data_IF_704569512055
#
_entry.id   IF_704569512055
#
_cell.length_a   1.000
_cell.length_b   1.000
_cell.length_c   1.000
_cell.angle_alpha   90.00
_cell.angle_beta   90.00
_cell.angle_gamma   90.00
#
_symmetry.space_group_name_H-M   'P 1'
#
loop_
_entity.id
_entity.type
_entity.pdbx_description
1 polymer ?
#
# COMPACT_ATOMS: atom_id res chain seq x y z
N UNK A 1 54.11 -45.20 -2.84
CA UNK A 1 52.68 -45.34 -2.04
C UNK A 1 52.55 -44.17 -1.04
N UNK A 2 51.50 -43.12 -1.48
CA UNK A 2 51.51 -41.61 -1.06
C UNK A 2 50.09 -41.82 -0.64
N UNK A 3 49.79 -41.87 0.45
CA UNK A 3 47.64 -41.92 0.67
C UNK A 3 47.71 -40.36 0.53
N UNK A 4 46.82 -39.29 0.13
CA UNK A 4 46.54 -38.35 0.70
C UNK A 4 45.03 -38.16 1.27
N UNK A 5 44.34 -37.82 2.52
CA UNK A 5 43.75 -38.06 3.58
C UNK A 5 42.40 -36.64 2.25
N UNK A 6 41.29 -36.69 3.10
CA UNK A 6 40.54 -35.77 1.77
C UNK A 6 39.90 -34.44 3.11
N UNK A 7 40.40 -33.38 2.29
CA UNK A 7 39.97 -32.46 3.42
C UNK A 7 38.91 -31.76 3.61
N UNK A 8 38.02 -32.03 4.60
CA UNK A 8 37.08 -31.62 4.81
C UNK A 8 37.12 -29.94 5.02
N UNK A 9 35.69 -28.79 4.67
CA UNK A 9 35.42 -27.66 5.21
C UNK A 9 34.86 -27.77 6.01
N UNK A 10 35.50 -27.21 7.20
CA UNK A 10 34.77 -26.67 8.46
C UNK A 10 33.66 -25.23 8.20
N UNK A 11 32.76 -25.31 8.01
CA UNK A 11 31.78 -24.16 7.95
C UNK A 11 31.78 -23.64 9.49
N UNK A 12 32.53 -22.53 9.71
CA UNK A 12 32.40 -21.84 10.72
C UNK A 12 31.22 -21.04 10.91
N UNK A 13 30.39 -21.52 11.30
CA UNK A 13 29.35 -20.17 12.01
C UNK A 13 29.78 -19.42 12.49
N UNK A 14 30.19 -18.15 12.03
CA UNK A 14 30.25 -16.89 12.85
C UNK A 14 28.91 -16.65 12.79
N UNK A 15 28.58 -16.39 13.84
CA UNK A 15 27.18 -15.52 14.80
C UNK A 15 27.70 -14.82 14.47
N UNK A 16 26.76 -13.99 13.74
CA UNK A 16 26.86 -12.19 13.47
C UNK A 16 26.57 -11.41 14.84
N UNK A 17 27.91 -11.02 15.44
CA UNK A 17 28.15 -10.21 16.50
C UNK A 17 27.14 -9.37 16.62
N UNK A 18 26.04 -8.97 17.53
CA UNK A 18 25.22 -7.79 17.71
C UNK A 18 26.19 -6.65 17.92
N UNK A 19 25.89 -5.36 16.77
CA UNK A 19 26.36 -4.32 17.78
C UNK A 19 26.15 -4.02 18.79
N UNK A 20 27.01 -3.16 19.45
CA UNK A 20 26.55 -2.80 21.08
C UNK A 20 26.41 -1.74 21.09
N UNK A 21 25.58 -1.77 21.83
CA UNK A 21 25.12 -0.22 23.43
C UNK A 21 25.01 1.05 22.30
N UNK A 22 24.25 1.20 21.57
CA UNK A 22 23.28 2.52 21.67
C UNK A 22 22.22 2.34 22.27
N UNK A 23 21.68 3.60 22.46
CA UNK A 23 20.37 3.31 23.18
C UNK A 23 19.54 2.26 21.82
N UNK A 24 18.46 1.52 22.87
CA UNK A 24 18.09 0.72 21.94
C UNK A 24 16.26 2.42 20.99
N UNK A 25 16.48 1.96 20.03
CA UNK A 25 15.40 2.60 18.84
C UNK A 25 14.08 1.92 19.41
N UNK A 26 13.26 3.10 20.31
CA UNK A 26 12.14 3.36 20.58
C UNK A 26 11.28 3.83 19.16
N UNK A 27 10.14 2.47 19.10
CA UNK A 27 9.23 2.67 18.11
C UNK A 27 7.70 2.96 18.82
N UNK A 28 6.85 3.89 18.44
CA UNK A 28 5.39 3.85 18.34
C UNK A 28 4.67 3.51 16.88
N UNK A 29 3.79 2.87 17.23
CA UNK A 29 2.45 2.60 16.57
C UNK A 29 1.48 3.73 16.75
N UNK A 30 0.77 3.47 15.85
CA UNK A 30 -0.01 4.76 15.67
C UNK A 30 -1.05 3.93 14.73
N UNK A 31 -2.43 3.72 15.11
CA UNK A 31 -3.21 3.46 14.28
C UNK A 31 -4.92 3.88 14.52
N UNK A 32 -4.90 5.08 13.49
CA UNK A 32 -6.27 6.04 13.26
C UNK A 32 -7.23 5.11 12.96
N UNK A 33 -8.38 5.19 13.29
CA UNK A 33 -9.67 4.46 13.67
C UNK A 33 -10.93 5.68 13.78
N UNK A 34 -11.96 5.00 12.32
CA UNK A 34 -13.29 6.14 12.41
C UNK A 34 -13.94 4.55 12.80
N UNK A 35 -14.88 4.58 13.64
CA UNK A 35 -15.92 2.88 13.67
C UNK A 35 -15.50 1.95 13.95
N UNK A 36 -14.37 1.12 14.25
CA UNK A 36 -13.21 0.36 14.35
C UNK A 36 -13.53 -0.91 15.08
N UNK A 37 -14.36 -0.89 15.97
CA UNK A 37 -14.45 -1.67 16.83
C UNK A 37 -14.29 -3.12 17.09
N UNK A 38 -14.66 -3.71 15.61
CA UNK A 38 -15.10 -5.26 14.83
C UNK A 38 -13.78 -5.17 14.98
N UNK A 39 -12.57 -4.55 13.81
CA UNK A 39 -11.55 -4.56 13.35
C UNK A 39 -10.14 -4.58 14.30
N UNK A 40 -10.19 -3.62 15.45
CA UNK A 40 -9.32 -2.93 15.46
C UNK A 40 -8.44 -3.92 16.75
N UNK A 41 -8.99 -4.94 17.73
CA UNK A 41 -8.29 -6.08 18.62
C UNK A 41 -7.68 -6.94 17.94
N UNK A 42 -7.96 -7.45 16.35
CA UNK A 42 -7.00 -8.74 15.70
C UNK A 42 -5.77 -7.05 14.87
N UNK A 43 -5.99 -6.45 14.95
CA UNK A 43 -4.53 -5.60 14.77
C UNK A 43 -3.69 -5.13 15.79
N UNK A 44 -4.35 -5.28 17.22
CA UNK A 44 -3.56 -4.60 18.44
C UNK A 44 -2.80 -5.88 18.87
N UNK A 45 -3.70 -7.21 18.88
CA UNK A 45 -3.08 -8.50 19.16
C UNK A 45 -2.02 -9.15 17.86
N UNK A 46 -1.87 -8.37 16.49
CA UNK A 46 -1.16 -8.70 15.68
C UNK A 46 0.47 -8.18 16.40
N UNK A 47 0.38 -6.65 16.87
CA UNK A 47 1.45 -6.34 17.52
C UNK A 47 1.91 -6.78 18.74
N UNK A 48 0.96 -7.22 19.51
CA UNK A 48 1.41 -8.10 20.72
C UNK A 48 2.24 -9.48 19.91
N UNK A 49 2.19 -9.53 19.38
CA UNK A 49 2.41 -11.48 18.67
C UNK A 49 4.29 -10.91 18.00
N UNK A 50 4.50 -9.65 18.07
CA UNK A 50 5.50 -9.29 17.01
C UNK A 50 6.83 -10.09 17.77
N UNK A 51 8.00 -10.67 17.06
CA UNK A 51 8.84 -10.95 17.13
C UNK A 51 10.11 -9.30 18.04
N UNK A 52 10.18 -8.00 17.63
CA UNK A 52 10.03 -7.31 18.40
C UNK A 52 8.38 -6.12 18.35
N UNK A 53 8.17 -5.86 19.71
CA UNK A 53 7.12 -5.57 20.33
C UNK A 53 7.43 -4.29 19.84
N UNK A 54 6.56 -3.20 19.61
CA UNK A 54 6.78 -1.99 19.73
C UNK A 54 6.91 -1.34 21.02
N UNK A 55 7.27 0.05 21.83
CA UNK A 55 7.46 0.22 22.76
C UNK A 55 6.07 0.85 23.47
N UNK A 56 5.22 1.60 22.37
CA UNK A 56 4.12 2.04 22.28
C UNK A 56 3.14 1.83 21.50
N UNK A 57 1.61 1.55 21.33
CA UNK A 57 0.50 1.88 20.51
C UNK A 57 -0.38 2.37 20.85
N UNK A 58 -0.78 3.68 19.62
CA UNK A 58 -1.41 4.28 20.48
C UNK A 58 -2.40 4.52 18.85
N UNK A 59 -3.85 4.32 19.45
CA UNK A 59 -5.00 4.20 18.43
C UNK A 59 -5.20 5.66 18.79
N UNK A 60 -5.92 6.54 17.77
CA UNK A 60 -5.89 7.25 17.65
C UNK A 60 -7.23 7.40 17.03
N UNK A 61 -8.70 7.87 18.06
CA UNK A 61 -9.95 7.64 17.59
C UNK A 61 -10.33 8.87 17.20
N UNK A 62 -10.56 8.83 15.28
CA UNK A 62 -11.28 10.13 14.83
C UNK A 62 -12.63 10.35 14.41
N UNK A 63 -13.37 10.80 15.32
CA UNK A 63 -15.05 11.08 15.37
C UNK A 63 -15.72 9.48 15.52
N UNK A 64 -15.48 8.48 16.13
CA UNK A 64 -15.97 7.15 16.08
C UNK A 64 -17.09 7.60 17.16
N UNK A 65 -18.61 6.75 16.18
CA UNK A 65 -19.42 6.68 16.98
C UNK A 65 -19.79 5.19 17.66
N UNK A 66 -19.08 4.19 17.60
CA UNK A 66 -19.43 3.25 18.16
C UNK A 66 -18.29 2.78 19.22
N UNK A 67 -17.85 1.58 19.78
CA UNK A 67 -17.13 1.23 21.05
C UNK A 67 -15.63 1.20 20.59
N UNK A 68 -15.23 1.95 19.40
CA UNK A 68 -13.57 1.66 19.28
C UNK A 68 -12.82 2.09 20.09
N UNK A 69 -12.99 3.24 21.18
CA UNK A 69 -12.37 3.56 22.16
C UNK A 69 -12.26 2.45 23.22
N UNK A 70 -13.25 1.87 23.82
CA UNK A 70 -13.63 0.41 24.56
C UNK A 70 -12.87 -0.39 24.27
N UNK A 71 -12.91 -0.94 22.44
CA UNK A 71 -12.15 -2.01 21.86
C UNK A 71 -10.33 -1.86 21.99
N UNK A 72 -10.15 -0.60 21.90
CA UNK A 72 -8.34 -0.11 21.99
C UNK A 72 -8.21 -0.16 23.22
N UNK A 73 -8.69 -0.12 24.28
CA UNK A 73 -7.70 0.30 25.94
C UNK A 73 -8.36 -1.53 26.03
N UNK A 74 -9.60 -2.23 26.00
CA UNK A 74 -9.96 -3.37 26.68
C UNK A 74 -8.58 -4.35 25.34
N UNK A 75 -8.10 -4.17 23.92
CA UNK A 75 -6.67 -4.82 23.34
C UNK A 75 -5.56 -4.13 23.88
N UNK A 76 -5.46 -3.35 24.92
CA UNK A 76 -4.23 -2.99 25.54
C UNK A 76 -3.50 -1.43 24.92
N UNK A 77 -3.85 -0.78 24.21
CA UNK A 77 -3.15 0.11 23.63
C UNK A 77 -3.94 1.50 24.22
N UNK A 78 -2.80 2.56 24.10
CA UNK A 78 -2.86 3.87 24.38
C UNK A 78 -4.40 4.40 23.57
N UNK A 79 -4.92 5.19 23.90
CA UNK A 79 -6.19 6.10 22.87
C UNK A 79 -6.09 7.13 23.33
N UNK A 80 -5.80 8.12 22.46
CA UNK A 80 -6.24 9.35 22.03
C UNK A 80 -7.41 9.65 21.12
N UNK A 81 -8.44 11.06 21.21
CA UNK A 81 -9.17 10.70 20.62
C UNK A 81 -8.80 12.30 20.03
N UNK A 82 -9.52 12.73 18.64
CA UNK A 82 -9.04 13.87 17.92
C UNK A 82 -9.98 14.96 18.31
N UNK A 83 -8.93 16.48 18.28
CA UNK A 83 -10.19 17.24 18.59
C UNK A 83 -10.23 18.52 17.38
N UNK A 84 -11.59 18.46 16.83
CA UNK A 84 -12.24 19.23 15.55
C UNK A 84 -11.39 18.89 14.59
N UNK A 85 -10.75 17.59 14.48
CA UNK A 85 -10.36 17.11 13.12
C UNK A 85 -11.74 16.88 12.35
N UNK A 86 -11.34 17.74 10.83
CA UNK A 86 -11.94 17.55 9.88
C UNK A 86 -11.12 17.47 8.40
N UNK A 87 -9.67 16.68 8.67
CA UNK A 87 -9.24 16.33 7.82
C UNK A 87 -8.73 14.77 7.96
N UNK A 88 -9.72 14.67 8.74
CA UNK A 88 -9.98 12.83 8.24
C UNK A 88 -8.27 11.85 8.98
N UNK A 89 -7.89 10.87 8.44
CA UNK A 89 -6.92 10.39 8.66
C UNK A 89 -5.54 11.12 8.01
N UNK A 90 -5.47 12.02 7.57
CA UNK A 90 -4.15 13.13 7.70
C UNK A 90 -4.44 13.91 8.87
N UNK A 91 -5.47 14.09 9.15
CA UNK A 91 -5.57 14.92 10.51
C UNK A 91 -5.24 14.87 12.28
N UNK A 92 -6.21 13.29 12.03
CA UNK A 92 -5.81 12.32 13.04
C UNK A 92 -4.02 11.79 13.22
N UNK A 93 -3.52 11.40 12.16
CA UNK A 93 -2.01 11.28 12.07
C UNK A 93 -1.01 12.19 12.97
N UNK A 94 -1.57 13.63 11.89
CA UNK A 94 -0.95 14.91 12.17
C UNK A 94 -0.84 15.00 13.80
N UNK A 95 -2.47 14.90 14.82
CA UNK A 95 -2.11 15.11 16.14
C UNK A 95 -1.83 13.85 16.67
N UNK A 96 -2.09 13.00 16.49
CA UNK A 96 -1.14 11.99 17.07
C UNK A 96 0.46 11.98 17.13
N UNK A 97 1.00 12.16 15.89
CA UNK A 97 2.23 12.31 15.47
C UNK A 97 3.02 13.18 16.51
N UNK A 98 2.36 14.52 16.85
CA UNK A 98 2.42 15.42 17.48
C UNK A 98 2.88 15.20 18.97
N UNK A 99 2.10 14.27 19.38
CA UNK A 99 2.31 13.62 20.92
C UNK A 99 3.60 12.64 21.42
N UNK A 100 3.84 12.03 20.18
CA UNK A 100 4.89 11.09 20.05
C UNK A 100 6.40 11.78 20.32
N UNK A 101 7.34 10.74 21.31
CA UNK A 101 8.86 11.28 21.02
C UNK A 101 9.34 9.99 20.50
N UNK A 102 8.95 9.38 20.22
CA UNK A 102 9.79 8.08 19.88
C UNK A 102 10.65 7.47 18.51
N UNK A 103 11.76 7.27 18.02
CA UNK A 103 12.70 7.83 17.30
C UNK A 103 12.20 6.88 15.72
N UNK A 104 11.06 6.05 15.92
CA UNK A 104 10.53 5.41 14.55
C UNK A 104 9.07 5.91 14.32
N UNK A 105 8.05 5.86 13.80
CA UNK A 105 6.48 6.07 13.78
C UNK A 105 6.37 5.41 12.85
N UNK A 106 5.35 3.87 12.88
CA UNK A 106 4.82 2.84 12.65
C UNK A 106 3.23 3.10 12.35
N UNK A 107 2.77 3.94 11.18
CA UNK A 107 1.44 3.67 11.03
C UNK A 107 0.94 2.82 10.54
N UNK A 108 0.03 2.05 10.91
CA UNK A 108 -0.97 0.96 10.78
C UNK A 108 -2.35 1.06 10.79
N UNK A 109 -2.84 0.54 9.44
CA UNK A 109 -4.36 1.11 9.55
C UNK A 109 -5.32 -0.12 10.30
N UNK A 110 -5.92 0.63 10.80
CA UNK A 110 -7.06 -0.32 11.99
C UNK A 110 -7.64 -1.74 11.65
N UNK A 111 -7.82 -2.11 10.34
CA UNK A 111 -8.41 -3.26 10.08
C UNK A 111 -7.08 -3.94 9.32
N UNK A 112 -5.75 -3.67 9.79
CA UNK A 112 -4.41 -4.73 9.01
C UNK A 112 -3.73 -5.35 10.21
N UNK A 113 -3.46 -6.65 9.71
CA UNK A 113 -2.32 -7.26 10.56
C UNK A 113 -1.59 -7.60 10.19
N UNK A 114 -0.46 -7.77 10.78
CA UNK A 114 1.31 -7.53 10.20
C UNK A 114 1.81 -8.87 10.51
N UNK A 115 2.71 -9.80 9.88
CA UNK A 115 3.30 -10.57 9.61
C UNK A 115 4.08 -10.47 11.03
N UNK A 116 4.42 -11.76 11.80
CA UNK A 116 5.32 -11.49 13.43
C UNK A 116 6.57 -11.01 13.48
N UNK A 117 7.20 -10.64 12.40
CA UNK A 117 8.70 -9.96 12.03
C UNK A 117 8.49 -8.97 11.67
N UNK A 118 7.94 -8.33 11.65
CA UNK A 118 7.53 -6.90 10.45
C UNK A 118 8.01 -5.95 11.04
N UNK A 119 7.79 -6.05 12.17
CA UNK A 119 8.94 -4.75 12.91
C UNK A 119 10.32 -5.04 13.25
N UNK A 120 10.41 -5.84 13.57
CA UNK A 120 12.25 -6.42 13.71
C UNK A 120 12.63 -6.05 11.91
N UNK A 121 12.25 -6.78 11.02
CA UNK A 121 12.74 -6.56 9.16
C UNK A 121 12.83 -5.27 8.82
N UNK A 122 11.95 -4.28 9.68
CA UNK A 122 11.47 -3.22 9.29
C UNK A 122 12.92 -1.92 9.70
N UNK A 123 13.08 -2.74 11.29
CA UNK A 123 13.70 -1.90 11.76
C UNK A 123 15.72 -2.24 11.62
N UNK A 124 15.75 -3.54 11.03
CA UNK A 124 17.13 -3.74 10.30
C UNK A 124 17.18 -3.50 9.21
N UNK A 125 16.46 -3.17 8.34
CA UNK A 125 16.37 -2.32 6.93
C UNK A 125 16.49 -0.94 7.14
N UNK A 126 15.92 -0.06 8.19
CA UNK A 126 16.68 1.10 8.87
C UNK A 126 17.82 1.19 9.70
N UNK A 127 18.22 0.65 9.84
CA UNK A 127 19.45 0.13 10.61
C UNK A 127 20.58 -0.12 10.00
N UNK A 128 20.36 -0.71 8.78
CA UNK A 128 21.41 -0.94 7.63
C UNK A 128 21.95 -0.29 6.57
N UNK A 129 20.66 0.99 6.53
CA UNK A 129 20.52 1.40 5.10
C UNK A 129 19.96 2.99 5.55
N UNK A 130 21.30 4.49 6.24
CA UNK A 130 20.91 5.43 6.59
C UNK A 130 20.24 6.10 5.98
N UNK A 131 20.38 6.02 4.63
CA UNK A 131 19.39 6.93 3.53
C UNK A 131 17.77 6.41 3.21
N UNK A 132 17.59 4.85 3.67
CA UNK A 132 16.08 4.95 3.95
C UNK A 132 15.26 5.36 5.14
N UNK A 133 14.66 6.72 4.70
CA UNK A 133 13.76 6.93 5.77
C UNK A 133 13.04 5.84 6.26
N UNK A 134 11.98 5.84 5.07
CA UNK A 134 10.95 4.66 5.41
C UNK A 134 10.94 3.22 4.88
N UNK A 135 10.10 2.54 5.37
CA UNK A 135 10.03 1.00 4.79
C UNK A 135 8.53 0.19 5.26
N UNK A 136 8.07 0.55 4.15
CA UNK A 136 6.15 0.10 3.80
C UNK A 136 6.23 -1.66 4.01
N UNK A 137 5.33 -1.94 4.44
CA UNK A 137 4.86 -3.11 3.73
C UNK A 137 4.30 -3.63 2.49
N UNK A 138 4.09 -5.02 2.25
CA UNK A 138 4.17 -5.65 1.46
C UNK A 138 2.25 -6.25 1.52
N UNK A 139 0.92 -5.39 1.11
CA UNK A 139 0.22 -6.13 1.25
C UNK A 139 -0.87 -7.04 0.60
N UNK A 140 -1.37 -7.77 1.27
CA UNK A 140 -2.37 -8.99 1.14
C UNK A 140 -3.69 -8.73 1.22
N UNK A 141 -4.26 -9.39 0.51
CA UNK A 141 -5.86 -9.58 1.16
C UNK A 141 -5.84 -10.76 2.19
N UNK A 142 -7.21 -10.82 3.35
CA UNK A 142 -7.54 -11.55 3.77
C UNK A 142 -8.26 -12.81 2.91
N UNK A 143 -8.53 -14.00 3.27
CA UNK A 143 -8.88 -15.22 2.57
C UNK A 143 -10.10 -14.96 1.93
N UNK A 144 -9.91 -14.99 0.52
CA UNK A 144 -11.00 -13.91 -0.70
C UNK A 144 -12.31 -14.73 -0.73
N UNK A 145 -12.91 -14.17 -0.37
CA UNK A 145 -14.64 -14.83 -0.83
C UNK A 145 -15.39 -14.70 -2.13
N UNK A 146 -15.58 -15.63 -2.73
CA UNK A 146 -16.33 -15.23 -4.11
C UNK A 146 -15.39 -14.56 -5.50
N UNK A 147 -15.86 -14.29 -6.84
CA UNK A 147 -14.89 -13.21 -8.01
C UNK A 147 -14.20 -12.69 -7.56
N UNK A 148 -14.68 -11.34 -6.86
CA UNK A 148 -14.42 -9.71 -6.83
C UNK A 148 -13.40 -10.24 -5.80
N UNK A 149 -13.71 -10.73 -4.98
CA UNK A 149 -12.15 -10.83 -4.08
C UNK A 149 -11.04 -11.51 -4.28
N UNK A 150 -11.14 -12.85 -5.13
CA UNK A 150 -10.00 -13.67 -5.63
C UNK A 150 -9.32 -12.59 -6.70
N UNK A 151 -10.36 -11.92 -7.49
CA UNK A 151 -9.66 -11.00 -8.07
C UNK A 151 -8.64 -9.93 -8.18
N UNK A 152 -9.28 -9.84 -6.84
CA UNK A 152 -8.36 -8.46 -6.06
C UNK A 152 -6.92 -9.19 -4.95
N UNK A 153 -7.29 -10.30 -4.84
CA UNK A 153 -6.24 -10.94 -4.27
C UNK A 153 -5.16 -11.54 -5.15
N UNK A 154 -5.11 -11.27 -6.50
CA UNK A 154 -4.57 -11.95 -7.86
C UNK A 154 -3.87 -10.66 -8.17
N UNK A 155 -4.58 -9.36 -7.94
CA UNK A 155 -3.74 -8.06 -7.83
C UNK A 155 -3.16 -7.72 -7.19
N UNK A 156 -3.34 -7.84 -6.24
CA UNK A 156 -2.15 -7.59 -4.89
C UNK A 156 -1.03 -8.77 -5.02
N UNK A 157 -1.42 -9.87 -5.11
CA UNK A 157 0.11 -10.99 -5.42
C UNK A 157 0.91 -10.07 -6.45
N UNK A 158 0.21 -9.82 -7.63
CA UNK A 158 0.85 -9.58 -8.54
C UNK A 158 1.77 -7.96 -8.44
N UNK A 159 1.04 -7.29 -7.70
CA UNK A 159 1.67 -6.09 -6.75
C UNK A 159 2.93 -6.65 -6.11
N UNK A 160 3.24 -7.82 -5.19
CA UNK A 160 3.89 -8.15 -4.29
C UNK A 160 5.12 -8.71 -5.33
N UNK A 161 4.74 -9.50 -6.62
CA UNK A 161 5.63 -9.67 -6.89
C UNK A 161 6.33 -8.74 -7.98
N UNK A 162 5.97 -7.55 -8.86
CA UNK A 162 6.20 -6.67 -9.32
C UNK A 162 7.14 -5.93 -8.03
N UNK A 163 6.90 -4.96 -6.94
CA UNK A 163 7.91 -5.00 -6.10
C UNK A 163 9.05 -5.67 -5.48
N UNK A 164 8.90 -7.22 -5.54
CA UNK A 164 10.12 -7.78 -5.90
C UNK A 164 11.17 -7.86 -6.81
N UNK A 165 10.07 -7.80 -7.81
CA UNK A 165 11.46 -8.30 -8.68
C UNK A 165 11.99 -7.21 -9.03
N UNK A 166 11.21 -5.54 -8.90
CA UNK A 166 12.08 -4.54 -9.17
C UNK A 166 12.76 -3.51 -8.08
N UNK A 167 12.62 -3.98 -7.21
CA UNK A 167 12.94 -3.57 -5.46
C UNK A 167 12.59 -2.45 -5.41
N UNK A 168 11.15 -2.21 -6.29
CA UNK A 168 11.03 -0.30 -5.84
C UNK A 168 9.51 -0.24 -5.36
N UNK A 169 9.36 0.62 -4.53
CA UNK A 169 8.27 1.17 -3.71
C UNK A 169 7.76 1.99 -4.79
N UNK A 170 6.55 1.94 -5.54
CA UNK A 170 5.71 2.79 -6.29
C UNK A 170 4.93 3.67 -4.84
N UNK A 171 4.25 3.28 -4.34
CA UNK A 171 3.90 4.26 -2.74
C UNK A 171 4.23 3.28 -1.69
N UNK A 172 4.77 4.34 -0.96
CA UNK A 172 4.58 4.14 0.56
C UNK A 172 3.49 3.42 1.33
N UNK A 173 2.71 2.16 1.56
CA UNK A 173 1.35 1.93 1.60
C UNK A 173 1.26 2.56 3.32
N UNK A 174 0.16 3.16 3.11
CA UNK A 174 -0.99 3.22 4.05
C UNK A 174 -1.34 2.40 5.31
N UNK A 175 -1.64 1.31 4.79
CA UNK A 175 -1.85 0.09 5.59
C UNK A 175 -0.52 -0.46 6.77
N UNK A 176 0.22 -0.45 6.48
CA UNK A 176 1.39 -0.38 7.62
C UNK A 176 2.86 0.37 6.66
N UNK A 177 3.59 1.17 7.71
CA UNK A 177 4.95 1.90 6.96
C UNK A 177 5.20 2.16 8.57
N UNK A 178 6.80 1.48 8.52
CA UNK A 178 7.85 2.51 9.55
C UNK A 178 8.66 4.04 8.56
N UNK A 179 8.50 4.85 9.41
CA UNK A 179 9.14 6.13 9.28
C UNK A 179 9.73 6.24 10.32
N UNK A 180 11.45 7.12 10.07
CA UNK A 180 12.27 8.00 10.84
C UNK A 180 11.41 9.02 11.44
N UNK A 181 11.45 9.31 12.65
CA UNK A 181 10.57 10.62 13.25
C UNK A 181 11.35 12.06 12.24
N UNK A 182 12.89 11.67 12.03
CA UNK A 182 13.52 12.84 11.59
C UNK A 182 13.47 13.47 10.20
N UNK A 183 13.00 12.41 9.14
CA UNK A 183 12.47 12.53 7.87
C UNK A 183 10.94 12.80 7.93
N UNK A 184 10.34 12.44 9.39
CA UNK A 184 8.21 13.60 9.45
C UNK A 184 8.68 14.94 9.83
N UNK A 185 9.90 15.12 10.41
CA UNK A 185 9.79 16.76 11.12
C UNK A 185 10.65 17.00 9.67
N UNK A 186 11.59 16.57 8.91
CA UNK A 186 12.04 17.44 7.29
C UNK A 186 10.96 17.39 7.04
N UNK A 187 9.49 16.89 6.34
CA UNK A 187 8.54 17.05 6.16
C UNK A 187 7.63 17.85 6.61
N UNK A 188 7.61 18.35 7.81
CA UNK A 188 7.02 19.52 8.38
C UNK A 188 7.20 20.64 8.15
N UNK A 189 9.21 20.65 8.53
CA UNK A 189 9.40 22.03 8.33
C UNK A 189 9.55 22.28 6.75
N UNK A 190 9.43 20.93 5.68
CA UNK A 190 9.62 21.63 4.16
C UNK A 190 7.89 22.59 3.92
N UNK A 191 6.87 22.02 4.63
CA UNK A 191 5.60 21.91 4.30
C UNK A 191 5.37 23.64 4.15
N UNK A 192 4.64 24.24 3.09
CA UNK A 192 4.32 25.34 2.76
C UNK A 192 5.38 26.13 2.47
N UNK A 193 6.54 25.60 1.90
CA UNK A 193 8.10 25.84 0.94
C UNK A 193 7.87 24.98 0.07
N UNK A 194 8.71 23.94 0.28
CA UNK A 194 8.82 22.94 -0.80
C UNK A 194 8.53 21.90 -1.28
N UNK A 195 7.35 21.87 -0.09
CA UNK A 195 6.55 20.78 -0.10
C UNK A 195 5.07 21.54 -0.02
N UNK A 196 4.02 20.80 -0.37
CA UNK A 196 2.69 21.24 -0.69
C UNK A 196 1.83 21.19 0.84
N UNK A 197 0.90 21.38 1.27
CA UNK A 197 0.03 21.89 2.94
C UNK A 197 0.81 22.95 3.45
N UNK A 198 0.65 22.96 5.10
CA UNK A 198 0.48 23.73 6.26
C UNK A 198 1.55 23.06 6.63
N UNK A 199 3.17 24.22 7.34
CA UNK A 199 4.03 23.89 7.96
C UNK A 199 3.50 23.61 9.14
N UNK A 200 4.13 22.35 9.98
CA UNK A 200 4.43 21.87 10.93
C UNK A 200 3.14 20.34 10.52
N UNK A 201 2.60 19.94 9.82
CA UNK A 201 1.76 19.03 9.40
C UNK A 201 2.95 17.85 8.92
N UNK A 202 2.56 17.08 9.14
CA UNK A 202 3.47 15.79 8.76
C UNK A 202 2.74 15.39 7.35
N UNK A 203 1.33 15.23 7.09
CA UNK A 203 0.40 14.86 6.13
C UNK A 203 -0.43 16.05 5.77
N UNK A 204 -0.16 16.60 4.43
CA UNK A 204 -0.88 17.07 3.57
C UNK A 204 -2.70 16.58 4.00
N UNK A 205 -3.45 17.75 4.46
CA UNK A 205 -4.95 18.01 5.61
C UNK A 205 -5.89 17.53 4.17
N UNK A 206 -5.64 18.26 2.99
CA UNK A 206 -6.20 18.36 1.92
C UNK A 206 -6.22 16.78 1.39
N UNK A 207 -4.89 16.37 0.91
CA UNK A 207 -4.96 14.96 0.61
C UNK A 207 -5.92 13.70 1.11
N UNK A 208 -6.37 13.47 -0.22
CA UNK A 208 -7.67 12.28 -0.15
C UNK A 208 -7.22 10.58 0.11
N UNK A 209 -5.29 10.50 -0.43
CA UNK A 209 -4.29 9.57 -0.70
C UNK A 209 -2.78 9.82 0.25
N UNK A 210 -3.26 10.01 1.86
CA UNK A 210 -2.23 10.90 2.78
C UNK A 210 -0.82 9.65 2.59
N UNK A 211 -1.16 8.50 2.50
CA UNK A 211 -0.11 7.56 2.02
C UNK A 211 1.05 7.85 0.46
N UNK A 212 0.28 8.16 -0.60
CA UNK A 212 0.95 8.47 -1.68
C UNK A 212 1.41 10.16 -1.76
N UNK A 213 0.99 10.75 -0.98
CA UNK A 213 1.40 12.16 -0.95
C UNK A 213 2.29 11.93 0.12
N UNK A 214 2.59 11.67 1.19
CA UNK A 214 3.81 11.35 2.24
C UNK A 214 4.66 10.48 0.87
N UNK A 215 4.82 9.40 0.44
CA UNK A 215 5.70 9.15 -0.42
C UNK A 215 6.42 10.00 -1.26
N UNK A 216 5.20 10.93 -2.02
CA UNK A 216 5.73 12.01 -3.09
C UNK A 216 6.78 13.48 -2.10
N UNK A 217 6.13 13.60 -0.91
CA UNK A 217 6.78 14.28 -0.12
C UNK A 217 8.25 14.13 0.87
N UNK A 218 8.33 12.67 0.92
CA UNK A 218 10.02 11.53 1.17
C UNK A 218 10.92 12.19 0.23
N UNK A 219 9.92 11.75 -0.94
CA UNK A 219 10.88 11.44 -2.16
C UNK A 219 11.72 13.00 -3.15
N UNK A 220 10.77 14.27 -2.93
CA UNK A 220 11.05 15.18 -3.00
C UNK A 220 11.75 16.22 -2.27
N UNK A 221 12.38 15.24 -0.93
CA UNK A 221 13.24 15.69 0.29
C UNK A 221 14.06 14.67 0.31
N UNK A 222 14.43 13.72 -1.16
CA UNK A 222 15.30 13.16 -1.67
C UNK A 222 15.66 12.04 -0.58
N UNK A 223 14.80 11.52 -0.08
CA UNK A 223 14.45 10.09 1.28
C UNK A 223 14.37 8.73 -0.06
N UNK A 224 15.69 7.81 0.09
CA UNK A 224 14.95 6.92 -0.24
C UNK A 224 13.62 5.72 0.65
N UNK A 225 13.17 5.02 0.09
CA UNK A 225 11.99 4.07 0.60
C UNK A 225 11.94 2.40 -0.05
N UNK A 226 11.79 1.82 0.87
CA UNK A 226 11.79 0.39 0.65
C UNK A 226 10.42 -0.32 1.08
N UNK A 227 10.23 -1.27 0.49
CA UNK A 227 9.10 -2.56 0.60
C UNK A 227 9.58 -3.98 0.59
N UNK A 228 10.30 -4.84 1.44
CA UNK A 228 10.75 -5.77 1.81
C UNK A 228 9.28 -6.71 1.30
N UNK A 229 9.53 -7.35 0.86
CA UNK A 229 8.34 -8.51 0.35
C UNK A 229 8.08 -9.64 1.48
N UNK A 230 9.01 -9.63 2.81
CA UNK A 230 9.05 -10.18 3.56
C UNK A 230 8.11 -9.47 4.99
N UNK A 231 7.76 -8.38 4.64
CA UNK A 231 7.34 -7.56 5.38
C UNK A 231 6.05 -6.92 4.91
N UNK A 232 5.28 -8.31 4.99
CA UNK A 232 3.59 -8.41 4.71
C UNK A 232 2.52 -8.07 5.59
N UNK A 233 1.79 -7.08 5.20
CA UNK A 233 0.36 -7.13 5.77
C UNK A 233 -0.58 -7.37 5.01
N UNK A 234 -1.87 -7.93 5.95
CA UNK A 234 -3.13 -8.65 5.51
C UNK A 234 -3.99 -7.43 6.14
N UNK A 235 -4.68 -6.88 4.79
CA UNK A 235 -5.95 -5.96 4.90
C UNK A 235 -7.33 -6.82 3.91
N UNK A 236 -8.17 -5.87 4.51
CA UNK A 236 -10.15 -6.10 4.29
C UNK A 236 -9.56 -6.13 2.55
N UNK A 237 -10.43 -6.59 1.66
CA UNK A 237 -10.54 -6.75 0.45
C UNK A 237 -12.15 -6.57 0.03
N UNK A 238 -12.45 -5.57 -0.55
CA UNK A 238 -13.68 -4.50 -0.94
C UNK A 238 -15.18 -6.25 -1.09
N UNK A 239 -15.83 -6.05 -0.26
CA UNK A 239 -16.98 -7.52 -0.76
C UNK A 239 -17.97 -7.24 -1.97
N UNK A 240 -18.19 -6.16 -2.25
CA UNK A 240 -18.74 -5.30 -3.27
C UNK A 240 -18.53 -4.34 -4.51
N UNK A 241 -18.54 -4.76 -5.65
CA UNK A 241 -18.34 -4.04 -6.91
C UNK A 241 -18.39 -2.81 -6.98
N UNK A 242 -19.62 -2.04 -5.78
CA UNK A 242 -19.50 -0.61 -5.22
C UNK A 242 -18.46 -0.04 -4.73
N UNK A 243 -17.98 -1.12 -3.56
CA UNK A 243 -16.82 -0.73 -2.94
C UNK A 243 -15.75 -0.45 -3.22
N UNK A 244 -15.20 -1.37 -4.09
CA UNK A 244 -14.30 -1.53 -5.12
C UNK A 244 -14.09 -0.51 -5.93
N UNK A 245 -14.98 -0.02 -6.60
CA UNK A 245 -15.26 0.95 -7.56
C UNK A 245 -14.80 1.98 -6.66
N UNK A 246 -15.74 2.86 -5.38
CA UNK A 246 -15.20 4.04 -4.77
C UNK A 246 -13.69 3.57 -4.11
N UNK A 247 -13.35 2.58 -3.54
CA UNK A 247 -12.34 2.65 -3.53
C UNK A 247 -10.93 3.17 -4.46
N UNK A 248 -10.97 2.19 -5.64
CA UNK A 248 -10.29 2.81 -7.01
C UNK A 248 -10.27 3.88 -7.58
N UNK A 249 -11.75 4.78 -7.06
CA UNK A 249 -11.95 6.29 -7.75
C UNK A 249 -11.01 6.91 -6.77
N UNK A 250 -11.17 6.99 -5.50
CA UNK A 250 -10.15 7.52 -4.51
C UNK A 250 -8.90 7.43 -4.85
N UNK A 251 -8.44 6.23 -4.98
CA UNK A 251 -7.08 6.26 -5.63
C UNK A 251 -6.59 6.91 -6.32
N UNK A 252 -7.25 6.42 -7.56
CA UNK A 252 -6.86 7.27 -8.61
C UNK A 252 -6.56 8.84 -8.50
N UNK A 253 -7.89 9.16 -8.17
CA UNK A 253 -8.24 10.70 -7.84
C UNK A 253 -7.14 11.10 -7.30
N UNK A 254 -6.93 10.74 -6.14
CA UNK A 254 -6.01 11.29 -4.84
C UNK A 254 -4.47 11.08 -5.43
N UNK A 255 -4.38 10.16 -6.00
CA UNK A 255 -2.70 10.21 -6.94
C UNK A 255 -2.82 11.84 -8.02
N UNK A 256 -3.99 11.80 -8.68
CA UNK A 256 -4.15 13.23 -9.52
C UNK A 256 -4.05 13.98 -9.03
N UNK A 257 -4.79 14.02 -8.14
CA UNK A 257 -4.47 15.38 -7.46
C UNK A 257 -3.16 16.05 -6.60
N UNK A 258 -2.85 15.20 -5.86
CA UNK A 258 -1.00 14.74 -5.46
C UNK A 258 -0.27 15.47 -6.62
N UNK A 259 -0.38 14.93 -7.96
CA UNK A 259 0.40 15.43 -8.79
C UNK A 259 0.52 16.68 -9.73
N UNK A 260 -1.63 16.74 -9.45
CA UNK A 260 -1.52 18.15 -10.17
C UNK A 260 -1.00 19.44 -8.66
N UNK A 261 -1.03 19.15 -7.71
CA UNK A 261 -0.39 19.91 -6.31
C UNK A 261 1.14 20.04 -6.23
N UNK A 262 2.03 18.85 -6.73
CA UNK A 262 3.41 19.10 -6.45
C UNK A 262 3.78 19.81 -8.04
N UNK A 263 3.12 19.54 -9.10
CA UNK A 263 3.63 19.78 -10.23
C UNK A 263 4.45 18.91 -11.24
N UNK A 264 4.74 19.28 -12.13
CA UNK A 264 6.25 18.65 -12.57
C UNK A 264 7.39 18.49 -12.27
N UNK A 265 7.78 17.55 -11.87
CA UNK A 265 9.25 17.72 -10.90
C UNK A 265 10.17 16.10 -11.66
N UNK A 266 11.32 16.44 -11.01
CA UNK A 266 11.35 15.10 -11.22
C UNK A 266 11.42 14.55 -10.30
N UNK A 267 10.62 14.12 -8.90
CA UNK A 267 10.28 13.13 -8.44
C UNK A 267 8.83 12.60 -9.06
N UNK A 268 8.02 13.19 -9.60
CA UNK A 268 6.49 13.28 -10.07
C UNK A 268 6.50 12.79 -11.87
N UNK A 269 7.97 13.18 -12.44
CA UNK A 269 7.68 12.64 -13.66
C UNK A 269 7.23 11.43 -14.18
N UNK A 270 7.50 10.57 -13.25
CA UNK A 270 7.40 8.70 -13.37
C UNK A 270 6.06 8.88 -13.23
N UNK A 271 5.66 9.05 -11.97
CA UNK A 271 3.92 9.02 -11.74
C UNK A 271 3.18 9.96 -12.61
N UNK A 272 3.29 10.71 -13.22
CA UNK A 272 2.94 11.41 -14.51
C UNK A 272 2.77 10.42 -15.56
N UNK A 273 4.03 9.85 -15.75
CA UNK A 273 4.18 8.86 -17.01
C UNK A 273 3.29 7.65 -16.76
N UNK A 274 3.51 7.21 -15.62
CA UNK A 274 2.25 6.05 -14.99
C UNK A 274 0.64 6.37 -15.42
N UNK A 275 0.43 7.50 -14.91
CA UNK A 275 -1.11 8.29 -15.14
C UNK A 275 -1.55 7.85 -17.05
N UNK A 276 -0.32 8.63 -17.44
CA UNK A 276 -0.50 8.88 -19.00
C UNK A 276 -0.70 7.77 -19.64
N UNK A 277 0.07 6.56 -19.67
CA UNK A 277 0.45 5.14 -19.45
C UNK A 277 -1.05 4.47 -19.46
N UNK A 278 -1.40 4.74 -18.07
CA UNK A 278 -2.78 4.04 -17.53
C UNK A 278 -3.73 4.63 -18.47
N UNK A 279 -4.03 5.50 -18.50
CA UNK A 279 -4.70 6.32 -19.36
C UNK A 279 -4.84 6.09 -21.09
N UNK A 280 -3.55 5.73 -22.16
CA UNK A 280 -3.25 5.36 -23.17
C UNK A 280 -3.84 3.89 -23.05
N UNK A 281 -3.35 3.10 -22.23
CA UNK A 281 -3.79 1.58 -22.12
C UNK A 281 -5.36 1.70 -21.84
N UNK A 282 -6.08 2.05 -21.16
CA UNK A 282 -7.37 2.35 -21.37
C UNK A 282 -8.09 2.65 -22.47
N UNK A 283 -7.52 3.45 -23.43
CA UNK A 283 -8.28 3.95 -24.73
C UNK A 283 -7.86 3.27 -25.90
N UNK A 284 -6.90 2.38 -25.77
CA UNK A 284 -6.39 1.37 -26.16
C UNK A 284 -7.25 0.30 -26.30
N UNK A 285 -7.29 -0.34 -25.00
CA UNK A 285 -8.60 -1.51 -24.53
C UNK A 285 -9.94 -0.85 -24.81
N UNK A 286 -10.27 -0.10 -24.65
CA UNK A 286 -11.74 0.33 -25.25
C UNK A 286 -11.86 0.70 -27.14
N UNK A 287 -10.41 0.99 -27.72
CA UNK A 287 -10.60 0.44 -29.10
C UNK A 287 -10.41 -0.41 -29.43
N UNK A 288 -9.90 -1.62 -28.96
CA UNK A 288 -9.67 -2.67 -29.32
C UNK A 288 -11.13 -3.51 -29.18
N UNK A 289 -12.01 -3.26 -27.50
CA UNK A 289 -12.97 -4.11 -27.40
C UNK A 289 -14.28 -3.76 -28.56
N UNK A 290 -14.09 -2.21 -29.03
CA UNK A 290 -14.79 -1.50 -30.07
C UNK A 290 -15.02 -1.94 -31.69
N UNK A 291 -13.57 -2.19 -31.80
CA UNK A 291 -13.03 -3.46 -33.09
C UNK A 291 -13.37 -4.37 -32.91
N UNK A 292 -12.83 -5.09 -32.10
CA UNK A 292 -13.91 -6.68 -32.17
C UNK A 292 -15.51 -6.61 -31.95
N UNK A 293 -15.66 -5.86 -31.60
CA UNK A 293 -17.25 -5.78 -31.76
C UNK A 293 -17.42 -5.21 -33.25
N UNK A 294 -17.26 -4.73 -33.79
CA UNK A 294 -17.58 -4.03 -34.98
C UNK A 294 -17.33 -5.57 -36.24
N UNK A 295 -15.92 -5.80 -35.96
CA UNK A 295 -15.76 -6.89 -37.11
C UNK A 295 -16.07 -8.09 -36.94
N UNK A 296 -17.22 -8.71 -35.60
CA UNK A 296 -17.85 -9.51 -35.05
C UNK A 296 -19.52 -9.07 -35.34
N UNK A 297 -19.72 -8.07 -35.26
CA UNK A 297 -21.02 -7.87 -36.39
C UNK A 297 -21.23 -7.95 -37.69
N UNK A 298 -20.12 -7.29 -38.67
CA UNK A 298 -19.94 -7.36 -39.63
C UNK A 298 -19.66 -8.49 -40.24
N UNK A 299 -19.39 -9.70 -39.69
CA UNK A 299 -18.90 -10.87 -40.56
C UNK A 299 -17.25 -10.68 -40.99
N UNK A 300 -16.69 -9.62 -40.54
CA UNK A 300 -14.90 -9.37 -40.95
C UNK A 300 -14.04 -10.34 -39.88
N UNK A 301 -14.58 -11.15 -39.30
CA UNK A 301 -13.74 -10.94 -37.47
C UNK A 301 -12.92 -12.14 -38.30
N UNK A 302 -11.58 -11.74 -37.98
CA UNK A 302 -10.44 -12.81 -38.18
C UNK A 302 -9.28 -13.00 -37.19
N UNK A 303 -9.06 -14.32 -36.93
CA UNK A 303 -8.25 -14.86 -36.01
C UNK A 303 -6.78 -14.09 -36.69
N UNK A 304 -6.07 -13.30 -35.78
CA UNK A 304 -5.04 -13.11 -36.51
C UNK A 304 -3.68 -13.62 -35.25
N UNK A 305 -2.00 -14.13 -36.28
CA UNK A 305 -1.76 -14.86 -35.39
C UNK A 305 -1.20 -14.28 -34.05
N UNK A 306 -0.76 -12.77 -34.79
CA UNK A 306 -0.10 -12.23 -34.16
C UNK A 306 -0.96 -11.61 -32.99
N UNK A 307 -2.29 -11.29 -33.02
CA UNK A 307 -2.33 -10.94 -32.08
C UNK A 307 -2.98 -12.00 -30.90
N UNK A 308 -3.04 -13.37 -31.34
CA UNK A 308 -2.87 -14.90 -30.31
C UNK A 308 -1.68 -14.97 -29.73
N UNK A 309 -0.49 -14.55 -30.20
CA UNK A 309 0.91 -14.73 -29.33
C UNK A 309 0.83 -13.59 -28.46
N UNK A 310 0.24 -12.10 -29.03
CA UNK A 310 0.41 -11.42 -27.54
C UNK A 310 -0.66 -11.64 -26.67
N UNK A 311 -2.04 -12.01 -26.72
CA UNK A 311 -2.81 -12.88 -25.71
C UNK A 311 -2.24 -14.09 -25.18
N UNK A 312 -1.38 -14.61 -25.90
CA UNK A 312 -0.91 -16.05 -25.01
C UNK A 312 -0.08 -15.38 -24.02
N UNK A 313 1.07 -14.39 -24.52
CA UNK A 313 2.04 -13.91 -23.27
C UNK A 313 1.50 -13.27 -22.23
N UNK A 314 0.27 -12.43 -22.56
CA UNK A 314 -0.32 -11.75 -21.19
C UNK A 314 -0.89 -13.05 -20.26
N UNK A 315 -1.66 -14.23 -21.09
CA UNK A 315 -2.18 -14.72 -20.62
C UNK A 315 -1.00 -15.47 -19.84
N UNK A 316 0.19 -16.21 -20.14
CA UNK A 316 1.30 -16.57 -19.59
C UNK A 316 1.67 -16.09 -18.23
N UNK A 317 1.77 -14.36 -18.78
CA UNK A 317 2.62 -13.74 -17.32
C UNK A 317 1.64 -13.53 -16.19
N UNK A 318 0.05 -13.48 -16.62
CA UNK A 318 -0.96 -13.55 -15.50
C UNK A 318 -0.83 -14.68 -14.62
N UNK A 319 -0.55 -15.80 -15.35
CA UNK A 319 -1.11 -17.07 -14.62
C UNK A 319 0.99 -17.41 -13.97
N UNK A 320 1.75 -16.89 -14.55
CA UNK A 320 3.26 -16.77 -13.89
C UNK A 320 3.38 -15.66 -12.44
N UNK A 321 3.00 -14.72 -12.55
CA UNK A 321 2.90 -14.04 -11.66
C UNK A 321 1.64 -14.72 -10.23
N UNK A 322 0.65 -15.14 -10.54
CA UNK A 322 -0.10 -16.03 -9.47
C UNK A 322 0.71 -17.52 -8.87
N UNK A 323 1.43 -17.79 -9.86
CA UNK A 323 1.77 -19.14 -9.64
C UNK A 323 2.09 -19.80 -8.03
N UNK A 324 2.29 -19.11 -7.01
CA UNK A 324 2.35 -19.20 -5.63
C UNK A 324 1.14 -18.72 -5.18
N UNK A 325 0.26 -18.44 -5.29
CA UNK A 325 -1.28 -18.20 -5.06
C UNK A 325 -2.40 -18.81 -4.52
N UNK A 326 -1.98 -20.56 -5.41
CA UNK A 326 -2.52 -21.33 -5.45
C UNK A 326 -3.66 -21.54 -6.80
N UNK A 327 -4.10 -22.82 -6.06
CA UNK A 327 -5.19 -23.55 -7.83
C UNK A 327 -6.16 -22.49 -8.15
N UNK A 328 -6.87 -21.90 -7.33
CA UNK A 328 -8.20 -21.09 -7.61
C UNK A 328 -7.27 -19.88 -8.12
N UNK A 329 -6.52 -19.29 -7.82
CA UNK A 329 -5.62 -17.81 -8.21
C UNK A 329 -5.28 -18.22 -9.76
N UNK A 330 -4.27 -19.38 -9.55
CA UNK A 330 -4.10 -20.33 -11.10
C UNK A 330 -5.39 -20.38 -12.14
N UNK A 331 -6.11 -20.77 -11.44
CA UNK A 331 -7.66 -20.94 -12.52
C UNK A 331 -8.51 -19.79 -13.34
N UNK A 332 -8.32 -18.84 -12.60
CA UNK A 332 -9.22 -17.68 -12.50
C UNK A 332 -8.01 -16.92 -13.18
N UNK A 333 -6.88 -16.89 -13.06
CA UNK A 333 -5.67 -15.77 -14.45
C UNK A 333 -5.70 -16.70 -15.80
N UNK A 334 -5.86 -18.13 -15.87
CA UNK A 334 -6.05 -19.21 -17.05
C UNK A 334 -7.01 -18.81 -17.77
N UNK A 335 -8.37 -18.30 -16.87
CA UNK A 335 -9.27 -18.16 -18.18
C UNK A 335 -9.70 -16.82 -18.38
N UNK A 336 -8.59 -15.91 -18.50
CA UNK A 336 -8.23 -14.27 -18.91
C UNK A 336 -9.55 -14.11 -18.95
N UNK A 337 -10.74 -13.62 -18.90
CA UNK A 337 -11.92 -13.28 -19.40
C UNK A 337 -12.31 -12.81 -18.13
N UNK A 338 -12.47 -13.38 -17.16
CA UNK A 338 -12.82 -13.37 -15.90
C UNK A 338 -12.28 -12.09 -15.16
N UNK A 339 -10.86 -11.99 -15.87
CA UNK A 339 -9.81 -11.01 -15.06
C UNK A 339 -9.84 -9.76 -16.09
N UNK A 340 -9.97 -9.82 -17.32
CA UNK A 340 -10.69 -9.02 -18.30
C UNK A 340 -11.60 -8.48 -17.63
N UNK A 341 -12.88 -8.74 -17.02
CA UNK A 341 -14.26 -7.90 -16.74
C UNK A 341 -13.67 -7.09 -15.98
N UNK A 342 -12.72 -7.65 -14.30
CA UNK A 342 -11.87 -6.92 -13.58
C UNK A 342 -11.54 -5.69 -13.88
N UNK A 343 -10.48 -5.98 -14.83
CA UNK A 343 -9.74 -4.85 -15.14
C UNK A 343 -11.05 -3.71 -16.10
N UNK A 344 -11.64 -4.51 -16.94
CA UNK A 344 -12.50 -3.06 -17.04
C UNK A 344 -13.03 -2.17 -16.06
N UNK A 345 -13.18 -3.19 -15.27
CA UNK A 345 -14.12 -2.38 -13.63
C UNK A 345 -13.20 -1.57 -12.80
N UNK A 346 -11.76 -1.82 -13.82
CA UNK A 346 -10.35 -0.88 -12.79
C UNK A 346 -10.40 0.38 -13.55
N UNK A 347 -10.74 -0.15 -14.89
CA UNK A 347 -10.79 0.88 -16.48
C UNK A 347 -11.44 2.09 -15.66
N UNK A 348 -13.25 1.74 -15.55
CA UNK A 348 -13.94 2.83 -15.80
C UNK A 348 -13.96 3.64 -14.33
N UNK A 349 -13.53 2.82 -13.68
CA UNK A 349 -12.97 3.55 -12.14
C UNK A 349 -11.89 4.49 -12.40
N UNK A 350 -10.97 4.22 -12.94
CA UNK A 350 -9.97 5.48 -13.30
C UNK A 350 -10.85 6.70 -14.48
N UNK A 351 -11.13 6.12 -15.27
CA UNK A 351 -12.12 7.08 -16.34
C UNK A 351 -12.98 7.72 -15.26
N UNK A 352 -13.83 7.06 -14.37
CA UNK A 352 -14.56 8.20 -13.35
C UNK A 352 -13.81 9.31 -12.24
N UNK A 353 -12.55 8.74 -12.10
CA UNK A 353 -11.56 9.92 -11.14
C UNK A 353 -11.23 10.67 -12.33
N UNK A 354 -10.57 10.09 -13.59
CA UNK A 354 -9.85 11.51 -14.57
C UNK A 354 -10.99 12.41 -14.44
N UNK A 355 -12.34 11.96 -14.70
CA UNK A 355 -13.57 12.98 -15.29
C UNK A 355 -13.77 13.36 -13.82
N UNK A 356 -13.91 13.37 -12.61
CA UNK A 356 -13.99 13.93 -11.48
C UNK A 356 -12.67 15.10 -11.39
N UNK A 357 -11.16 14.43 -11.68
CA UNK A 357 -10.29 15.65 -11.14
C UNK A 357 -10.40 16.65 -12.09
N UNK A 358 -10.73 16.31 -13.71
CA UNK A 358 -10.84 17.41 -15.00
C UNK A 358 -11.80 17.96 -14.44
N UNK A 359 -13.48 18.41 -14.00
CA UNK A 359 -14.31 18.70 -13.49
C UNK A 359 -13.98 19.61 -12.07
N UNK A 360 -13.00 19.23 -11.22
CA UNK A 360 -12.85 19.48 -9.96
C UNK A 360 -13.27 19.12 -8.95
N UNK A 361 -14.03 18.12 -9.35
CA UNK A 361 -15.23 17.45 -8.13
C UNK A 361 -14.54 17.08 -7.08
N UNK A 362 -15.04 17.24 -6.01
CA UNK A 362 -14.49 15.89 -4.83
C UNK A 362 -15.30 14.99 -4.51
N UNK A 363 -14.55 13.70 -4.07
CA UNK A 363 -15.08 12.45 -3.70
C UNK A 363 -15.74 12.19 -2.71
N UNK A 364 -16.53 11.74 -2.25
CA UNK A 364 -16.85 11.11 -0.94
C UNK A 364 -15.98 9.95 -0.35
N UNK A 365 -15.87 10.62 1.10
CA UNK A 365 -15.39 8.96 1.42
C UNK A 365 -16.03 8.31 2.43
N UNK A 366 -16.42 7.46 2.03
CA UNK A 366 -17.04 6.16 2.74
C UNK A 366 -16.60 5.24 3.60
N UNK A 367 -16.81 5.39 4.51
CA UNK A 367 -16.38 4.01 5.00
C UNK A 367 -17.18 2.98 4.88
N UNK A 368 -16.28 1.98 4.73
CA UNK A 368 -17.19 0.69 4.85
C UNK A 368 -17.25 -0.23 6.17
N UNK A 369 -17.93 -0.63 6.61
CA UNK A 369 -18.24 -1.39 7.57
C UNK A 369 -17.63 -3.02 7.78
N UNK A 370 -16.52 -3.15 8.20
CA UNK A 370 -16.09 -4.71 8.67
C UNK A 370 -17.53 -5.50 8.57
N UNK A 371 -17.68 -6.50 7.11
CA UNK A 371 -18.71 -7.41 7.23
C UNK A 371 -18.06 -8.22 8.15
N UNK A 372 -19.16 -8.88 9.22
CA UNK A 372 -18.69 -9.76 10.11
C UNK A 372 -18.73 -10.97 9.36
#
# INVERSE_FOLDING_TARGET
>A
MNTTAPHTPRHGTEAAARPADGPAVRVVVVIPAHDEEQALPATVASLAAQTRRPDRVLVVSDNSTDATVAAARAAGADVMETVGNTARKAGALNQAIATTTEDVVMVLDADTTIAPTFVEEGLAVLASEPEVAAVGGVFRGRPPQGYLQHCQANEYTRYGVQVDLTGRTAVLTGTAALVRRTALQEVADARGSVLPGERGDVYDRHAITEDSELTLALRTLGHELRSPVTMSCTTELMPTAGDLHRQRVRWYKGMLDNLAEYGLTRTTWRYVGQQVMLAVGTLMMAAYLLLTVVTLVTGTFTLSPLWAAVGLVFAAERLVTVWGAGRRARLLAALVLPELLYDLALQRAFLHAAALFVTRRQTTWNHVAATA
#
